data_IF_093888819983
#
_entry.id   IF_093888819983
#
_cell.length_a   1.000
_cell.length_b   1.000
_cell.length_c   1.000
_cell.angle_alpha   90.00
_cell.angle_beta   90.00
_cell.angle_gamma   90.00
#
_symmetry.space_group_name_H-M   'P 1'
#
loop_
_entity.id
_entity.type
_entity.pdbx_description
1 polymer ?
#
# COMPACT_ATOMS: atom_id res chain seq x y z
N UNK A 1 -54.46 -18.71 -31.88
CA UNK A 1 -53.75 -18.41 -30.56
C UNK A 1 -53.53 -19.44 -29.56
N UNK A 2 -53.88 -20.44 -29.35
CA UNK A 2 -52.96 -21.90 -28.68
C UNK A 2 -51.65 -21.75 -28.71
N UNK A 3 -51.90 -22.59 -30.18
CA UNK A 3 -50.23 -22.90 -30.72
C UNK A 3 -49.26 -21.60 -30.72
N UNK A 4 -49.98 -20.65 -30.65
CA UNK A 4 -48.79 -19.25 -30.71
C UNK A 4 -47.73 -19.38 -29.01
N UNK A 5 -49.17 -19.31 -28.29
CA UNK A 5 -48.98 -19.36 -26.93
C UNK A 5 -48.03 -20.57 -26.52
N UNK A 6 -48.34 -21.84 -27.06
CA UNK A 6 -47.33 -23.23 -26.72
C UNK A 6 -46.17 -22.79 -26.93
N UNK A 7 -45.40 -22.20 -28.27
CA UNK A 7 -44.50 -21.97 -28.70
C UNK A 7 -44.01 -20.52 -28.30
N UNK A 8 -44.58 -19.78 -27.50
CA UNK A 8 -43.98 -18.10 -25.92
C UNK A 8 -43.54 -18.94 -25.16
N UNK A 9 -44.32 -19.90 -24.49
CA UNK A 9 -43.45 -20.49 -23.03
C UNK A 9 -42.38 -21.62 -23.34
N UNK A 10 -42.94 -22.49 -24.74
CA UNK A 10 -40.88 -23.14 -25.34
C UNK A 10 -39.89 -22.29 -24.93
N UNK A 11 -40.09 -20.87 -25.81
CA UNK A 11 -38.74 -20.37 -25.53
C UNK A 11 -38.62 -19.29 -24.08
N UNK A 12 -39.39 -19.26 -24.07
CA UNK A 12 -39.26 -18.32 -21.84
C UNK A 12 -38.99 -19.85 -21.35
N UNK A 13 -39.39 -21.12 -21.72
CA UNK A 13 -38.83 -22.20 -21.02
C UNK A 13 -36.89 -22.12 -21.19
N UNK A 14 -36.76 -22.22 -22.36
CA UNK A 14 -35.46 -22.35 -22.78
C UNK A 14 -34.29 -21.10 -22.57
N UNK A 15 -34.61 -20.03 -22.69
CA UNK A 15 -34.13 -19.10 -21.92
C UNK A 15 -34.04 -18.68 -20.66
N UNK A 16 -35.17 -19.31 -19.53
CA UNK A 16 -34.82 -19.32 -18.06
C UNK A 16 -33.77 -20.67 -17.56
N UNK A 17 -33.65 -22.00 -18.68
CA UNK A 17 -32.57 -22.72 -18.50
C UNK A 17 -31.63 -22.23 -18.37
N UNK A 18 -31.40 -21.95 -19.81
CA UNK A 18 -29.96 -21.05 -20.24
C UNK A 18 -29.34 -20.01 -19.43
N UNK A 19 -30.05 -19.18 -18.86
CA UNK A 19 -30.54 -17.95 -18.23
C UNK A 19 -29.49 -18.46 -16.58
N UNK A 20 -30.52 -19.62 -16.01
CA UNK A 20 -29.98 -20.34 -14.69
C UNK A 20 -29.01 -21.07 -15.42
N UNK A 21 -28.20 -21.75 -16.22
CA UNK A 21 -26.79 -21.97 -15.97
C UNK A 21 -25.44 -20.98 -16.57
N UNK A 22 -26.15 -20.32 -16.89
CA UNK A 22 -25.11 -19.22 -17.25
C UNK A 22 -25.31 -18.02 -15.85
N UNK A 23 -25.99 -18.20 -15.17
CA UNK A 23 -25.97 -17.20 -13.62
C UNK A 23 -25.04 -18.41 -12.72
N UNK A 24 -25.51 -19.84 -12.77
CA UNK A 24 -24.89 -20.63 -11.87
C UNK A 24 -23.21 -20.67 -12.23
N UNK A 25 -23.26 -20.98 -13.37
CA UNK A 25 -21.86 -20.33 -13.82
C UNK A 25 -20.76 -19.44 -13.54
N UNK A 26 -21.72 -18.58 -13.50
CA UNK A 26 -20.98 -16.92 -12.89
C UNK A 26 -20.34 -16.71 -11.44
N UNK A 27 -21.30 -17.69 -10.95
CA UNK A 27 -20.78 -18.26 -9.31
C UNK A 27 -19.41 -19.06 -9.44
N UNK A 28 -18.71 -19.11 -10.11
CA UNK A 28 -17.54 -19.96 -10.24
C UNK A 28 -16.30 -19.58 -10.50
N UNK A 29 -16.56 -18.26 -10.53
CA UNK A 29 -15.27 -17.66 -11.45
C UNK A 29 -14.14 -17.27 -10.16
N UNK A 30 -13.94 -18.77 -9.69
CA UNK A 30 -12.53 -18.87 -9.45
C UNK A 30 -11.07 -18.13 -10.23
N UNK A 31 -10.46 -17.34 -9.62
CA UNK A 31 -9.50 -16.95 -9.81
C UNK A 31 -8.61 -18.11 -9.96
N UNK A 32 -7.57 -17.94 -10.79
CA UNK A 32 -6.04 -18.85 -11.03
C UNK A 32 -5.69 -18.25 -9.44
N UNK A 33 -5.20 -19.37 -9.21
CA UNK A 33 -4.38 -19.29 -8.12
C UNK A 33 -3.21 -18.40 -8.01
N UNK A 34 -2.65 -18.39 -9.44
CA UNK A 34 -1.68 -17.07 -10.31
C UNK A 34 -2.26 -16.07 -10.17
N UNK A 35 -3.32 -15.46 -10.93
CA UNK A 35 -4.11 -14.34 -10.74
C UNK A 35 -4.31 -13.46 -9.62
N UNK A 36 -4.41 -14.56 -8.24
CA UNK A 36 -4.69 -14.15 -6.91
C UNK A 36 -3.43 -13.64 -6.12
N UNK A 37 -2.28 -14.16 -6.72
CA UNK A 37 -0.71 -14.17 -6.02
C UNK A 37 -0.23 -12.57 -7.03
N UNK A 38 -1.04 -12.61 -8.26
CA UNK A 38 -0.61 -11.34 -9.15
C UNK A 38 -0.96 -9.95 -8.37
N UNK A 39 -2.42 -10.67 -7.65
CA UNK A 39 -3.27 -9.18 -6.97
C UNK A 39 -2.39 -8.80 -6.05
N UNK A 40 -2.18 -10.02 -5.12
CA UNK A 40 -1.71 -10.06 -3.60
C UNK A 40 -0.23 -9.27 -4.28
N UNK A 41 0.32 -9.14 -4.92
CA UNK A 41 1.45 -8.18 -5.43
C UNK A 41 1.60 -7.38 -5.51
N UNK A 42 0.15 -6.77 -6.14
CA UNK A 42 0.18 -5.42 -6.62
C UNK A 42 -0.11 -4.61 -4.99
N UNK A 43 -0.71 -5.38 -3.90
CA UNK A 43 -1.00 -4.90 -2.99
C UNK A 43 0.21 -4.46 -1.63
N UNK A 44 1.06 -5.82 -1.97
CA UNK A 44 2.38 -6.03 -0.76
C UNK A 44 3.18 -5.34 -0.42
N UNK A 45 2.76 -4.18 -1.90
CA UNK A 45 3.83 -2.33 -1.56
C UNK A 45 2.88 -1.52 -0.74
N UNK A 46 2.09 -1.82 -0.32
CA UNK A 46 0.74 -0.53 0.53
C UNK A 46 1.52 -1.38 1.74
N UNK A 47 2.98 -0.78 2.03
CA UNK A 47 3.23 -1.14 3.52
C UNK A 47 2.53 -0.01 4.53
N UNK A 48 1.88 -0.71 6.21
CA UNK A 48 1.40 0.45 6.85
C UNK A 48 2.18 1.61 6.48
N UNK A 49 1.57 3.15 6.40
CA UNK A 49 2.32 3.97 6.36
C UNK A 49 3.18 4.18 7.52
N UNK A 50 4.64 4.03 7.40
CA UNK A 50 5.44 3.77 8.54
C UNK A 50 6.16 5.31 8.06
N UNK A 51 5.05 6.29 8.71
CA UNK A 51 5.17 8.02 9.12
C UNK A 51 5.99 7.92 9.47
N UNK A 52 7.69 8.14 9.01
CA UNK A 52 8.82 8.72 9.30
C UNK A 52 8.48 9.63 9.99
N UNK A 53 7.98 9.73 11.15
CA UNK A 53 7.87 10.61 12.21
C UNK A 53 9.06 11.58 12.74
N UNK A 54 9.23 12.43 12.04
CA UNK A 54 10.44 13.21 12.22
C UNK A 54 10.76 14.14 13.92
N UNK A 55 12.02 13.87 14.37
CA UNK A 55 11.82 14.47 15.51
C UNK A 55 11.67 16.26 15.78
N UNK A 56 10.66 16.71 15.71
CA UNK A 56 10.27 18.29 15.56
C UNK A 56 10.54 18.99 16.45
N UNK A 57 10.83 18.71 17.27
CA UNK A 57 11.17 20.06 18.83
C UNK A 57 12.74 20.25 18.59
N UNK A 58 13.12 21.26 18.48
CA UNK A 58 13.84 21.89 18.34
C UNK A 58 14.76 21.71 20.05
N UNK A 59 13.98 21.04 21.24
CA UNK A 59 14.57 20.64 22.60
C UNK A 59 14.72 19.12 22.65
N UNK A 60 14.66 18.39 21.71
CA UNK A 60 14.87 17.36 21.50
C UNK A 60 15.94 16.79 20.85
N UNK A 61 16.58 15.52 21.53
CA UNK A 61 18.05 15.41 20.74
C UNK A 61 17.87 14.59 19.69
N UNK A 62 18.85 15.28 18.80
CA UNK A 62 19.18 15.06 17.03
C UNK A 62 18.38 13.27 16.95
N UNK A 63 17.97 13.72 15.94
CA UNK A 63 17.33 12.21 15.37
C UNK A 63 16.79 11.98 13.99
N UNK A 64 15.83 11.15 13.64
CA UNK A 64 14.82 11.41 12.17
C UNK A 64 14.37 12.71 12.22
N UNK A 65 14.98 13.18 10.64
CA UNK A 65 14.80 14.12 10.05
C UNK A 65 16.17 15.13 10.27
N UNK A 66 17.34 14.79 10.73
CA UNK A 66 18.09 15.70 11.11
C UNK A 66 18.92 15.04 10.19
N UNK A 67 20.01 16.71 9.70
CA UNK A 67 21.14 16.89 8.98
C UNK A 67 21.96 17.77 9.41
N UNK A 68 23.71 17.44 8.98
CA UNK A 68 24.80 17.06 9.64
C UNK A 68 25.19 18.35 9.23
N UNK A 69 25.86 19.42 9.30
CA UNK A 69 25.83 21.00 8.57
C UNK A 69 27.52 21.18 9.17
N UNK A 70 28.30 20.80 9.47
CA UNK A 70 29.87 21.32 9.90
C UNK A 70 30.35 21.06 11.18
N UNK A 71 31.39 21.26 11.65
CA UNK A 71 32.33 19.88 12.26
C UNK A 71 32.35 20.01 13.77
N UNK A 72 31.86 19.09 14.50
CA UNK A 72 31.96 18.94 15.77
C UNK A 72 32.75 18.98 16.53
N UNK A 73 34.05 19.61 17.28
CA UNK A 73 34.67 19.36 17.47
C UNK A 73 35.24 18.97 19.34
N UNK A 74 35.26 17.19 19.77
CA UNK A 74 35.85 16.98 20.97
C UNK A 74 37.49 17.04 21.58
N UNK A 75 37.23 18.36 21.85
CA UNK A 75 38.87 18.44 22.32
C UNK A 75 39.64 19.36 20.89
N UNK A 76 40.99 20.08 21.43
CA UNK A 76 41.80 20.73 20.25
C UNK A 76 42.03 19.48 18.92
N UNK A 77 41.57 18.22 19.18
CA UNK A 77 42.23 17.72 17.69
C UNK A 77 40.63 16.90 17.07
N UNK A 78 39.78 16.59 17.86
CA UNK A 78 38.45 15.66 17.19
C UNK A 78 37.28 16.39 16.93
N UNK A 79 37.04 16.73 15.22
CA UNK A 79 35.87 17.33 14.78
C UNK A 79 34.55 16.39 14.53
N UNK A 80 33.32 16.64 14.85
CA UNK A 80 32.23 15.47 14.40
C UNK A 80 31.08 16.32 13.41
N UNK A 81 29.59 17.04 13.67
CA UNK A 81 28.95 18.18 13.46
C UNK A 81 27.60 18.43 14.23
N UNK A 82 27.18 19.49 13.69
CA UNK A 82 26.10 20.44 14.69
C UNK A 82 25.16 19.67 13.81
N UNK A 83 24.08 18.75 14.24
CA UNK A 83 23.15 18.19 13.73
C UNK A 83 21.87 19.62 14.11
N UNK A 84 21.49 19.56 12.58
CA UNK A 84 20.26 20.36 12.14
C UNK A 84 18.86 19.86 11.77
N UNK A 85 17.49 20.51 12.37
CA UNK A 85 16.47 19.96 11.58
C UNK A 85 16.33 20.24 10.06
N UNK A 86 16.74 19.04 9.09
CA UNK A 86 16.32 19.44 7.71
C UNK A 86 14.73 19.03 7.35
N UNK A 87 14.20 17.90 7.61
CA UNK A 87 12.69 18.06 7.90
C UNK A 87 12.69 16.91 6.39
N UNK A 88 13.69 16.35 5.57
CA UNK A 88 14.09 14.82 5.17
C UNK A 88 13.49 14.02 5.67
N UNK A 89 12.71 12.69 5.59
CA UNK A 89 12.44 11.49 6.14
C UNK A 89 13.93 10.73 5.92
N UNK A 90 14.77 11.00 4.71
CA UNK A 90 16.16 10.18 4.30
C UNK A 90 16.68 10.61 5.42
N UNK A 91 16.88 11.95 6.25
CA UNK A 91 18.00 12.26 6.64
C UNK A 91 17.82 11.69 8.43
N UNK A 92 18.90 11.53 9.33
CA UNK A 92 19.11 10.81 10.15
C UNK A 92 20.63 10.90 10.90
N UNK A 93 20.21 11.79 11.96
CA UNK A 93 21.60 12.72 12.82
C UNK A 93 21.38 12.32 14.19
N UNK A 94 22.56 11.81 14.94
CA UNK A 94 22.66 11.60 15.85
C UNK A 94 24.16 11.93 16.66
N UNK A 95 24.63 12.86 17.41
CA UNK A 95 25.46 13.49 17.40
C UNK A 95 25.91 13.44 19.15
N UNK A 96 27.22 12.82 19.19
CA UNK A 96 27.44 12.90 20.49
C UNK A 96 27.82 13.76 21.42
N UNK A 97 27.58 15.19 20.44
CA UNK A 97 27.51 16.59 21.21
C UNK A 97 26.16 16.81 22.38
N UNK A 98 25.74 16.05 22.88
CA UNK A 98 24.79 15.72 23.73
C UNK A 98 25.59 17.27 25.31
#
# INVERSE_FOLDING_TARGET
MKKKIMGFIAIVAIAAVAGYNIYTSQNNVKLSALALANVEALARYEYPDMGITCNQSKHDSPGKCWHMYGECLLGAFIRFDDCRFSGYMSDSCVTPCD
#
